data_IF_407015175572
#
_entry.id   IF_407015175572
#
_cell.length_a   1.000
_cell.length_b   1.000
_cell.length_c   1.000
_cell.angle_alpha   90.00
_cell.angle_beta   90.00
_cell.angle_gamma   90.00
#
_symmetry.space_group_name_H-M   'P 1'
#
loop_
_entity.id
_entity.type
_entity.pdbx_description
1 polymer ?
#
# COMPACT_ATOMS: atom_id res chain seq x y z
N UNK A 1 11.95 6.66 16.24
CA UNK A 1 12.81 6.50 14.58
C UNK A 1 11.22 6.48 13.52
N UNK A 2 11.64 7.53 12.66
CA UNK A 2 10.25 7.92 12.13
C UNK A 2 10.02 6.86 10.22
N UNK A 3 8.98 6.53 10.37
CA UNK A 3 8.62 5.83 9.32
C UNK A 3 8.24 6.53 8.09
N UNK A 4 8.86 5.70 7.06
CA UNK A 4 8.75 6.77 5.45
C UNK A 4 7.76 5.63 4.95
N UNK A 5 6.99 6.67 4.04
CA UNK A 5 6.35 6.03 3.52
C UNK A 5 6.34 6.64 1.77
N UNK A 6 6.29 5.59 0.52
CA UNK A 6 5.70 6.80 -1.03
C UNK A 6 5.28 5.87 -1.26
N UNK A 7 4.40 6.79 -2.20
CA UNK A 7 2.98 6.43 -2.38
C UNK A 7 3.33 6.90 -4.09
N UNK A 8 3.23 6.03 -5.10
CA UNK A 8 2.85 6.33 -6.35
C UNK A 8 1.65 5.79 -6.92
N UNK A 9 1.19 6.69 -8.12
CA UNK A 9 0.11 6.08 -9.16
C UNK A 9 0.14 6.86 -10.11
N UNK A 10 0.11 5.76 -10.71
CA UNK A 10 0.33 5.87 -12.08
C UNK A 10 1.96 6.33 -13.03
N UNK A 11 2.77 5.89 -12.24
CA UNK A 11 4.59 6.29 -12.00
C UNK A 11 4.82 7.24 -11.32
N UNK A 12 3.49 8.51 -11.26
CA UNK A 12 3.52 9.59 -10.34
C UNK A 12 3.29 9.68 -8.99
N UNK A 13 4.82 10.40 -8.19
CA UNK A 13 4.63 10.51 -7.31
C UNK A 13 3.82 10.67 -6.54
N UNK A 14 2.98 10.92 -5.38
CA UNK A 14 1.78 11.61 -4.46
C UNK A 14 2.90 12.21 -3.40
N UNK A 15 2.61 13.38 -3.13
CA UNK A 15 3.79 13.97 -1.74
C UNK A 15 2.36 13.66 -1.45
N UNK A 16 2.86 13.46 0.00
CA UNK A 16 2.59 13.08 1.69
C UNK A 16 2.69 14.13 2.79
N UNK A 17 2.12 14.59 3.02
CA UNK A 17 2.24 14.87 4.44
C UNK A 17 2.65 14.01 5.61
N UNK A 18 2.39 14.86 6.58
CA UNK A 18 2.65 13.78 7.86
C UNK A 18 1.62 12.97 8.35
N UNK A 19 0.10 13.38 8.27
CA UNK A 19 -1.43 12.94 8.46
C UNK A 19 -1.20 11.77 7.57
N UNK A 20 -0.93 12.00 6.05
CA UNK A 20 -1.39 11.35 4.67
C UNK A 20 -0.53 9.97 5.21
N UNK A 21 0.93 10.33 5.28
CA UNK A 21 1.99 9.22 5.37
C UNK A 21 1.59 8.28 6.37
N UNK A 22 0.51 8.80 7.62
CA UNK A 22 0.67 8.37 8.84
C UNK A 22 -0.59 7.03 8.83
N UNK A 23 -1.39 7.96 7.99
CA UNK A 23 -2.89 7.04 7.40
C UNK A 23 -2.50 5.74 6.36
N UNK A 24 -1.83 6.32 5.34
CA UNK A 24 -1.61 4.58 4.99
C UNK A 24 -0.96 3.95 5.31
N UNK A 25 -0.03 4.07 5.98
CA UNK A 25 0.83 3.62 6.67
C UNK A 25 0.21 2.63 7.72
N UNK A 26 -0.83 3.18 8.64
CA UNK A 26 -1.90 2.22 9.85
C UNK A 26 -2.95 1.51 8.15
N UNK A 27 -3.27 1.83 7.66
CA UNK A 27 -4.26 1.07 6.70
C UNK A 27 -3.68 -0.28 6.12
N UNK A 28 -2.10 -0.01 5.45
CA UNK A 28 -1.68 -1.09 4.94
C UNK A 28 -1.21 -2.14 6.55
N UNK A 29 -0.63 -1.32 7.27
CA UNK A 29 -0.25 -2.51 8.33
C UNK A 29 -1.49 -3.48 8.73
N UNK A 30 -2.29 -2.72 9.45
CA UNK A 30 -3.67 -2.98 9.78
C UNK A 30 -4.28 -3.79 8.75
N UNK A 31 -4.21 -3.85 7.33
CA UNK A 31 -4.47 -5.03 6.04
C UNK A 31 -3.25 -6.61 6.54
N UNK A 32 -2.03 -5.66 7.41
CA UNK A 32 -1.00 -6.86 7.09
C UNK A 32 -1.35 -7.73 8.38
N UNK A 33 -1.47 -6.93 9.18
CA UNK A 33 -2.32 -7.77 10.53
C UNK A 33 -3.27 -8.88 10.40
N UNK A 34 -4.20 -8.47 9.67
CA UNK A 34 -5.21 -9.31 9.23
C UNK A 34 -4.84 -10.86 8.59
N UNK A 35 -2.88 -10.75 7.64
CA UNK A 35 -2.71 -11.42 6.82
C UNK A 35 -1.97 -12.80 7.97
N UNK A 36 -2.38 -13.88 8.02
CA UNK A 36 -1.34 -14.69 8.14
C UNK A 36 0.05 -14.72 7.75
N UNK A 37 1.28 -15.33 8.27
CA UNK A 37 2.30 -15.21 7.85
C UNK A 37 3.23 -14.57 7.50
N UNK A 38 2.50 -12.92 7.82
CA UNK A 38 3.30 -11.57 7.60
C UNK A 38 4.39 -10.70 7.99
N UNK A 39 4.72 -11.74 9.90
CA UNK A 39 5.12 -11.29 10.65
C UNK A 39 4.82 -9.84 11.09
N UNK A 40 5.91 -9.00 11.79
CA UNK A 40 5.65 -7.72 12.12
C UNK A 40 6.89 -7.07 11.08
N UNK A 41 5.86 -6.16 9.93
CA UNK A 41 6.45 -5.75 8.65
C UNK A 41 7.62 -4.35 9.23
N UNK A 42 8.70 -4.06 8.72
CA UNK A 42 9.52 -3.41 8.91
C UNK A 42 9.65 -2.49 7.39
N UNK A 43 9.29 -3.38 6.38
CA UNK A 43 9.58 -2.81 4.91
C UNK A 43 8.43 -3.51 4.13
N UNK A 44 7.73 -2.89 3.65
CA UNK A 44 6.19 -3.03 2.74
C UNK A 44 6.72 -2.72 1.62
N UNK A 45 6.10 -3.47 0.40
CA UNK A 45 6.24 -3.31 -1.35
C UNK A 45 4.83 -3.89 -1.24
N UNK A 46 4.41 -2.46 -1.89
CA UNK A 46 2.80 -3.37 -2.30
C UNK A 46 2.24 -2.51 -3.26
N UNK A 47 2.32 -3.27 -4.32
CA UNK A 47 2.04 -2.92 -5.98
C UNK A 47 0.33 -3.62 -6.46
N UNK A 48 -0.19 -2.89 -6.62
CA UNK A 48 -1.27 -2.32 -7.59
C UNK A 48 -1.87 -2.71 -8.86
N UNK A 49 -1.68 -3.46 -9.86
CA UNK A 49 -1.95 -3.06 -11.22
C UNK A 49 -3.30 -3.80 -11.88
N UNK A 50 -3.25 -3.94 -13.41
CA UNK A 50 -4.29 -4.51 -13.75
C UNK A 50 -4.44 -6.29 -13.76
N UNK A 51 -2.97 -6.61 -13.81
CA UNK A 51 -2.41 -8.28 -13.14
C UNK A 51 -2.73 -8.83 -11.95
N UNK A 52 -3.40 -7.59 -11.06
CA UNK A 52 -3.35 -8.10 -9.59
C UNK A 52 -2.41 -7.40 -8.63
N UNK A 53 -2.78 -8.26 -7.28
CA UNK A 53 -1.43 -7.31 -6.11
C UNK A 53 -0.69 -8.25 -5.94
N UNK A 54 0.70 -7.31 -6.10
CA UNK A 54 1.93 -8.22 -5.72
C UNK A 54 2.29 -7.29 -4.28
N UNK A 55 2.55 -7.94 -3.17
CA UNK A 55 2.43 -7.98 -1.62
C UNK A 55 4.36 -8.39 -1.36
N UNK A 56 5.00 -7.70 -1.28
CA UNK A 56 6.49 -8.23 -0.50
C UNK A 56 6.22 -7.24 1.03
N UNK A 57 6.66 -8.23 1.98
CA UNK A 57 6.78 -7.95 3.50
C UNK A 57 8.18 -8.38 3.80
N UNK A 58 8.89 -7.46 4.45
CA UNK A 58 10.45 -7.70 5.18
C UNK A 58 11.04 -8.46 3.50
N UNK A 59 10.87 -8.35 2.63
CA UNK A 59 11.37 -8.78 1.19
C UNK A 59 10.89 -10.12 0.79
N UNK A 60 9.99 -11.34 1.70
CA UNK A 60 9.51 -11.92 1.44
C UNK A 60 8.29 -11.69 0.78
N UNK A 61 7.66 -12.73 -0.79
CA UNK A 61 6.46 -12.15 -0.88
C UNK A 61 5.37 -13.04 -0.29
N UNK A 62 4.47 -12.47 -0.14
CA UNK A 62 2.69 -12.83 0.28
C UNK A 62 1.85 -13.08 -0.51
N UNK A 63 1.72 -14.56 -0.26
CA UNK A 63 0.41 -14.96 -1.13
C UNK A 63 -0.94 -14.20 -1.35
N UNK A 64 -1.45 -13.67 -2.46
CA UNK A 64 -2.43 -12.86 -1.75
C UNK A 64 -3.75 -14.14 -2.79
N UNK A 65 -4.84 -14.32 -2.33
CA UNK A 65 -6.09 -15.12 -3.04
C UNK A 65 -6.88 -13.87 -3.92
N UNK A 66 -7.65 -14.38 -4.42
CA UNK A 66 -8.44 -12.92 -4.82
C UNK A 66 -9.39 -12.18 -3.83
N UNK A 67 -9.95 -12.58 -2.92
CA UNK A 67 -10.71 -12.00 -1.90
C UNK A 67 -9.85 -10.90 -1.53
N UNK A 68 -8.31 -11.34 -0.73
CA UNK A 68 -7.44 -10.37 -0.55
C UNK A 68 -7.16 -9.56 -1.27
N UNK A 69 -6.68 -9.64 -2.78
CA UNK A 69 -6.55 -8.88 -3.56
C UNK A 69 -7.62 -7.46 -3.51
N UNK A 70 -8.59 -7.83 -3.85
CA UNK A 70 -9.81 -7.14 -3.88
C UNK A 70 -9.59 -6.16 -2.59
N UNK A 71 -10.18 -6.51 -1.61
CA UNK A 71 -10.04 -5.74 -0.40
C UNK A 71 -8.71 -4.43 -0.56
N UNK A 72 -7.39 -5.23 -0.60
CA UNK A 72 -6.25 -4.73 -0.94
C UNK A 72 -6.42 -3.29 -1.91
N UNK A 73 -6.69 -3.57 -3.32
CA UNK A 73 -6.69 -2.70 -3.98
C UNK A 73 -8.12 -2.02 -4.02
N UNK A 74 -9.25 -2.29 -3.70
CA UNK A 74 -10.70 -1.42 -2.81
C UNK A 74 -10.25 -0.14 -2.06
N UNK A 75 -9.37 -0.83 -1.29
CA UNK A 75 -9.29 0.30 0.25
C UNK A 75 -8.33 1.36 -0.23
N UNK A 76 -7.19 0.98 -1.15
CA UNK A 76 -6.10 1.88 -1.24
C UNK A 76 -6.83 2.69 -2.76
N UNK A 77 -6.95 2.46 -3.53
CA UNK A 77 -7.82 3.19 -4.45
C UNK A 77 -8.30 4.31 -3.61
N UNK A 78 -9.18 3.52 -2.93
CA UNK A 78 -10.62 4.57 -1.85
C UNK A 78 -10.07 6.05 -1.16
N UNK A 79 -8.77 5.21 -0.47
CA UNK A 79 -7.93 6.23 0.21
C UNK A 79 -7.32 6.52 -0.97
N UNK A 80 -6.55 6.42 -2.00
CA UNK A 80 -5.61 7.36 -2.74
C UNK A 80 -6.30 8.42 -3.37
N UNK A 81 -7.88 8.07 -3.72
CA UNK A 81 -8.76 9.11 -4.66
C UNK A 81 -9.03 10.08 -4.18
N UNK A 82 -8.58 10.25 -3.02
CA UNK A 82 -8.87 11.19 -1.97
C UNK A 82 -7.95 12.39 -1.87
N UNK A 83 -6.49 11.92 -2.62
CA UNK A 83 -4.96 12.71 -2.04
C UNK A 83 -5.23 14.15 -3.29
N UNK A 84 -4.67 14.70 -3.30
CA UNK A 84 -4.72 16.04 -3.87
C UNK A 84 -3.60 15.44 -4.96
N UNK A 85 -4.22 15.71 -6.42
CA UNK A 85 -3.17 15.38 -7.62
C UNK A 85 -3.79 14.18 -8.20
N UNK A 86 -4.65 12.90 -7.28
CA UNK A 86 -4.97 11.82 -7.57
C UNK A 86 -6.60 12.34 -8.50
N UNK A 87 -6.38 11.83 -9.73
CA UNK A 87 -7.34 12.11 -10.74
C UNK A 87 -8.54 11.06 -11.38
N UNK A 88 -7.19 9.89 -11.38
CA UNK A 88 -7.79 8.73 -12.19
C UNK A 88 -6.31 7.44 -11.42
N UNK A 89 -6.83 6.45 -11.10
CA UNK A 89 -5.85 5.10 -10.53
C UNK A 89 -5.93 4.06 -11.46
N UNK A 90 -4.56 3.84 -12.26
CA UNK A 90 -4.50 2.59 -13.17
C UNK A 90 -3.77 1.70 -12.65
N UNK A 91 -2.96 2.36 -11.69
CA UNK A 91 -1.60 1.71 -11.37
C UNK A 91 -1.09 2.23 -9.85
N UNK A 92 -0.93 1.81 -8.81
CA UNK A 92 -0.77 2.24 -7.15
C UNK A 92 0.25 1.47 -6.79
N UNK A 93 1.47 2.02 -6.33
CA UNK A 93 2.56 1.28 -5.31
C UNK A 93 2.61 2.03 -3.86
N UNK A 94 3.16 1.35 -3.07
CA UNK A 94 3.32 2.03 -1.93
C UNK A 94 4.44 1.28 -1.22
N UNK A 95 5.31 1.68 -1.06
CA UNK A 95 6.55 1.37 0.01
C UNK A 95 6.81 2.14 1.07
N UNK A 96 7.00 1.26 2.49
CA UNK A 96 6.64 1.60 3.72
C UNK A 96 8.10 1.18 4.07
N UNK A 97 9.00 1.74 4.55
CA UNK A 97 10.64 1.85 5.23
C UNK A 97 10.51 2.64 6.83
N UNK A 98 10.74 1.19 7.52
CA UNK A 98 10.87 1.98 9.45
C UNK A 98 12.66 1.95 9.89
#
# INVERSE_FOLDING_TARGET
MTTKVALTVNDAAIPLDYFAQSLVDHVVRGILEALEGTGTPDTVDLSVAPAGVNLKVNGAAVPTNPFVSRVITNTLFGLASSLKGVSQINTLRVEIKK
#
